data_IF_237509018905
#
_entry.id   IF_237509018905
#
_cell.length_a   1.000
_cell.length_b   1.000
_cell.length_c   1.000
_cell.angle_alpha   90.00
_cell.angle_beta   90.00
_cell.angle_gamma   90.00
#
_symmetry.space_group_name_H-M   'P 1'
#
loop_
_entity.id
_entity.type
_entity.pdbx_description
1 polymer ?
#
# COMPACT_ATOMS: atom_id res chain seq x y z
N UNK A 1 -25.47 -65.26 43.44
CA UNK A 1 -25.60 -63.65 43.54
C UNK A 1 -24.42 -63.56 42.12
N UNK A 2 -25.21 -63.29 40.80
CA UNK A 2 -23.80 -62.80 39.87
C UNK A 2 -23.71 -61.68 39.57
N UNK A 3 -22.77 -60.88 40.03
CA UNK A 3 -22.60 -59.70 39.25
C UNK A 3 -22.04 -59.31 37.54
N UNK A 4 -23.08 -58.90 36.78
CA UNK A 4 -23.01 -58.72 35.80
C UNK A 4 -22.05 -56.95 35.81
N UNK A 5 -20.60 -57.10 35.35
CA UNK A 5 -19.61 -56.35 34.75
C UNK A 5 -19.93 -55.65 33.41
N UNK A 6 -20.82 -54.28 33.87
CA UNK A 6 -20.86 -53.77 32.10
C UNK A 6 -19.87 -53.18 32.06
N UNK A 7 -19.01 -52.85 31.01
CA UNK A 7 -17.54 -52.62 29.96
C UNK A 7 -18.43 -51.69 29.17
N UNK A 8 -18.46 -50.42 29.45
CA UNK A 8 -18.67 -49.83 28.49
C UNK A 8 -17.67 -48.95 27.32
N UNK A 9 -17.25 -49.44 26.62
CA UNK A 9 -16.57 -49.34 25.98
C UNK A 9 -16.47 -47.51 25.04
N UNK A 10 -15.93 -46.35 25.70
CA UNK A 10 -15.83 -45.39 24.83
C UNK A 10 -15.11 -45.23 23.88
N UNK A 11 -15.71 -45.17 22.57
CA UNK A 11 -15.20 -44.67 20.93
C UNK A 11 -14.70 -43.01 21.57
N UNK A 12 -13.40 -42.83 21.60
CA UNK A 12 -13.20 -41.71 21.03
C UNK A 12 -12.75 -41.09 19.58
N UNK A 13 -13.82 -40.93 18.88
CA UNK A 13 -13.77 -40.80 17.97
C UNK A 13 -12.89 -39.57 17.78
N UNK A 14 -11.56 -39.52 16.97
CA UNK A 14 -10.52 -38.53 16.94
C UNK A 14 -11.31 -37.58 15.47
N UNK A 15 -11.68 -36.46 15.76
CA UNK A 15 -11.94 -35.93 14.49
C UNK A 15 -10.61 -35.23 13.64
N UNK A 16 -10.08 -35.68 12.80
CA UNK A 16 -9.20 -34.89 12.18
C UNK A 16 -9.64 -33.78 11.38
N UNK A 17 -8.45 -33.31 12.25
CA UNK A 17 -9.10 -31.56 11.73
C UNK A 17 -8.60 -31.85 10.83
N UNK A 18 -9.08 -31.70 9.57
CA UNK A 18 -8.22 -31.26 7.83
C UNK A 18 -8.61 -29.83 8.36
N UNK A 19 -7.35 -29.19 7.90
CA UNK A 19 -7.01 -27.84 7.77
C UNK A 19 -6.93 -28.12 6.10
N UNK A 20 -8.31 -28.11 5.58
CA UNK A 20 -8.91 -28.01 4.34
C UNK A 20 -7.89 -26.32 3.55
N UNK A 21 -7.07 -26.03 3.03
CA UNK A 21 -6.37 -24.94 2.66
C UNK A 21 -7.50 -24.99 1.27
N UNK A 22 -8.50 -25.20 1.07
CA UNK A 22 -9.25 -25.01 0.10
C UNK A 22 -10.65 -24.74 0.19
N UNK A 23 -10.66 -23.40 -0.43
CA UNK A 23 -12.17 -22.86 -0.36
C UNK A 23 -12.49 -21.81 0.69
N UNK A 24 -12.22 -20.22 0.41
CA UNK A 24 -12.74 -19.21 0.59
C UNK A 24 -13.96 -19.21 -0.18
N UNK A 25 -15.15 -19.74 -0.18
CA UNK A 25 -16.06 -19.80 -1.31
C UNK A 25 -16.01 -17.80 -1.69
N UNK A 26 -16.13 -17.66 -3.04
CA UNK A 26 -15.64 -16.40 -3.14
C UNK A 26 -17.04 -15.15 -2.95
N UNK A 27 -16.37 -14.20 -2.29
CA UNK A 27 -17.38 -13.15 -2.13
C UNK A 27 -17.07 -12.52 -3.23
N UNK A 28 -18.27 -12.39 -4.70
CA UNK A 28 -18.27 -11.31 -5.29
C UNK A 28 -17.67 -10.51 -5.57
N UNK A 29 -16.43 -10.07 -5.58
CA UNK A 29 -16.29 -8.48 -5.44
C UNK A 29 -14.88 -8.26 -5.08
N UNK A 30 -14.01 -9.19 -3.97
CA UNK A 30 -12.86 -8.68 -3.30
C UNK A 30 -11.90 -9.65 -3.85
N UNK A 31 -11.22 -9.57 -5.27
CA UNK A 31 -10.50 -10.46 -5.47
C UNK A 31 -9.26 -9.61 -4.90
N UNK A 32 -8.36 -10.25 -3.93
CA UNK A 32 -6.80 -9.61 -3.56
C UNK A 32 -6.01 -9.47 -4.71
N UNK A 33 -4.88 -8.53 -4.78
CA UNK A 33 -4.06 -8.12 -5.58
C UNK A 33 -2.70 -8.90 -5.21
N UNK A 34 -1.83 -9.23 -6.28
CA UNK A 34 -0.56 -9.89 -5.82
C UNK A 34 0.87 -9.20 -5.89
N UNK A 35 1.95 -9.31 -4.84
CA UNK A 35 2.61 -8.14 -5.25
C UNK A 35 3.08 -8.15 -6.53
N UNK A 36 2.86 -9.33 -7.31
CA UNK A 36 3.78 -9.03 -8.72
C UNK A 36 2.60 -8.06 -9.41
N UNK A 37 1.33 -8.02 -9.57
CA UNK A 37 0.58 -7.62 -9.90
C UNK A 37 1.03 -5.26 -9.13
N UNK A 38 1.86 -5.19 -8.27
CA UNK A 38 1.92 -3.90 -7.90
C UNK A 38 3.09 -4.14 -8.09
N UNK A 39 4.37 -4.87 -7.89
CA UNK A 39 5.62 -4.79 -8.28
C UNK A 39 5.85 -4.10 -9.96
N UNK A 40 6.81 -3.14 -9.73
CA UNK A 40 6.62 -2.29 -11.27
C UNK A 40 6.99 -1.08 -11.21
N UNK A 41 7.22 -0.06 -12.03
CA UNK A 41 6.99 0.88 -12.59
C UNK A 41 5.74 2.04 -12.34
N UNK A 42 5.32 2.64 -12.18
CA UNK A 42 4.18 3.50 -11.81
C UNK A 42 4.00 5.33 -12.52
N UNK A 43 3.63 5.67 -13.30
CA UNK A 43 3.04 7.32 -13.07
C UNK A 43 2.11 7.49 -12.46
N UNK A 44 2.24 8.92 -11.64
CA UNK A 44 1.09 9.43 -11.13
C UNK A 44 1.42 10.74 -11.48
N UNK A 45 -0.22 11.64 -11.43
CA UNK A 45 -0.64 12.69 -11.58
C UNK A 45 -0.85 13.19 -10.42
N UNK A 46 -0.75 14.49 -9.69
CA UNK A 46 -0.91 14.91 -8.44
C UNK A 46 -2.05 16.20 -9.09
N UNK A 47 -3.23 16.47 -8.59
CA UNK A 47 -4.19 17.47 -8.47
C UNK A 47 -4.20 18.26 -7.23
N UNK A 48 -3.85 19.64 -6.90
CA UNK A 48 -3.96 20.42 -5.64
C UNK A 48 -5.53 20.17 -5.01
N UNK A 49 -5.58 20.05 -3.79
CA UNK A 49 -6.62 20.12 -3.55
C UNK A 49 -7.12 21.21 -2.18
N UNK A 50 -5.80 21.18 -2.02
CA UNK A 50 -5.84 22.79 -0.70
C UNK A 50 -5.95 24.09 -1.56
N UNK A 51 -6.80 24.99 -0.31
CA UNK A 51 -7.00 26.27 -0.68
C UNK A 51 -6.27 27.13 -0.44
N UNK A 52 -5.05 26.74 0.60
CA UNK A 52 -3.93 27.28 0.80
C UNK A 52 -2.89 27.50 -0.25
N UNK A 53 -2.12 28.66 -0.26
CA UNK A 53 -0.87 28.27 -0.94
C UNK A 53 0.01 27.42 -0.45
N UNK A 54 0.50 26.38 -1.01
CA UNK A 54 1.59 26.31 -0.40
C UNK A 54 3.11 26.62 -0.64
N UNK A 55 3.83 26.29 0.00
CA UNK A 55 5.41 26.95 -0.13
C UNK A 55 6.06 26.41 -0.83
N UNK A 56 6.65 27.44 -1.42
CA UNK A 56 7.68 27.31 -3.02
C UNK A 56 8.49 25.93 -2.78
N UNK A 57 8.42 25.09 -3.58
CA UNK A 57 9.05 23.74 -3.59
C UNK A 57 7.82 22.38 -3.42
N UNK A 58 6.46 23.06 -2.99
CA UNK A 58 5.76 21.66 -3.03
C UNK A 58 5.31 21.79 -4.46
N UNK A 59 4.60 20.77 -5.01
CA UNK A 59 4.21 19.88 -6.16
C UNK A 59 3.72 20.96 -6.98
N UNK A 60 3.20 20.86 -8.28
CA UNK A 60 2.75 21.63 -9.10
C UNK A 60 1.63 20.90 -9.48
N UNK A 61 0.54 21.87 -9.80
CA UNK A 61 -1.37 21.39 -10.40
C UNK A 61 -0.90 20.58 -11.18
N UNK A 62 -1.08 19.05 -11.44
CA UNK A 62 -0.92 18.80 -12.73
C UNK A 62 0.13 17.92 -12.78
N UNK A 63 1.68 18.07 -11.93
CA UNK A 63 2.86 17.31 -11.79
C UNK A 63 2.59 16.18 -12.06
N UNK A 64 3.50 15.40 -12.75
CA UNK A 64 3.70 14.24 -13.09
C UNK A 64 4.43 13.43 -12.10
N UNK A 65 4.62 12.52 -11.62
CA UNK A 65 5.37 11.92 -10.51
C UNK A 65 5.59 10.25 -11.35
N UNK A 66 7.05 9.71 -11.17
CA UNK A 66 6.91 8.24 -11.11
C UNK A 66 7.36 7.92 -10.18
N UNK A 67 7.16 6.45 -10.02
CA UNK A 67 7.73 5.46 -8.67
C UNK A 67 8.10 4.18 -9.30
N UNK A 68 8.95 3.61 -8.87
CA UNK A 68 8.86 1.78 -8.85
C UNK A 68 8.91 1.71 -7.52
N UNK A 69 7.93 0.41 -7.43
CA UNK A 69 7.97 -0.21 -6.43
C UNK A 69 7.75 -1.84 -6.61
N UNK A 70 8.47 -1.68 -5.47
CA UNK A 70 9.53 -3.40 -5.08
C UNK A 70 8.62 -4.22 -3.72
N UNK A 71 7.45 -4.71 -4.58
CA UNK A 71 6.56 -5.14 -2.95
C UNK A 71 6.87 -6.63 -2.79
N UNK A 72 7.16 -6.94 -1.52
CA UNK A 72 7.19 -8.14 -0.86
C UNK A 72 5.98 -8.81 -1.33
N UNK A 73 5.97 -10.47 -0.65
CA UNK A 73 5.12 -11.07 -0.42
C UNK A 73 4.20 -10.70 0.75
N UNK A 74 4.35 -10.05 1.68
CA UNK A 74 3.70 -9.71 2.93
C UNK A 74 3.04 -8.00 2.10
N UNK A 75 3.42 -7.65 1.33
CA UNK A 75 2.44 -6.10 1.10
C UNK A 75 3.42 -5.09 1.49
N UNK A 76 4.69 -5.27 1.79
CA UNK A 76 5.66 -4.20 2.16
C UNK A 76 6.40 -4.07 0.84
N UNK A 77 7.29 -2.57 0.92
CA UNK A 77 8.29 -2.36 0.33
C UNK A 77 9.56 -2.76 0.50
N UNK A 78 10.45 -3.33 -0.62
CA UNK A 78 11.77 -3.56 -0.94
C UNK A 78 12.08 -2.31 -0.22
N UNK A 79 13.10 -2.51 1.11
CA UNK A 79 14.10 -1.08 1.44
C UNK A 79 15.09 -1.11 0.29
N UNK A 80 14.99 0.29 0.04
CA UNK A 80 16.40 0.17 -1.19
C UNK A 80 16.33 0.57 -2.47
N UNK A 81 15.46 -0.48 -3.01
CA UNK A 81 15.34 -0.72 -4.40
C UNK A 81 13.94 0.37 -4.96
N UNK A 82 12.71 0.18 -3.92
CA UNK A 82 11.33 1.25 -3.46
C UNK A 82 11.86 2.33 -3.78
N UNK A 83 11.44 3.25 -5.39
CA UNK A 83 12.04 4.68 -5.24
C UNK A 83 11.02 5.52 -5.90
N UNK A 84 11.18 7.05 -5.41
CA UNK A 84 10.16 7.80 -6.66
C UNK A 84 11.09 9.01 -6.94
N UNK A 85 10.76 9.53 -7.99
CA UNK A 85 11.40 10.81 -8.73
C UNK A 85 10.05 11.86 -8.97
N UNK A 86 10.90 13.37 -9.27
CA UNK A 86 9.76 14.16 -9.80
C UNK A 86 10.28 15.03 -11.08
N UNK A 87 9.43 14.82 -12.04
CA UNK A 87 10.11 14.79 -12.79
C UNK A 87 10.39 16.72 -13.49
N UNK A 88 10.97 17.15 -13.68
CA UNK A 88 12.12 17.11 -14.90
C UNK A 88 13.24 16.64 -14.23
N UNK A 89 13.54 16.51 -12.73
CA UNK A 89 14.58 15.94 -12.06
C UNK A 89 14.57 14.62 -12.29
N UNK A 90 16.07 14.23 -12.46
CA UNK A 90 16.42 12.58 -12.18
C UNK A 90 16.88 12.28 -11.02
N UNK A 91 16.86 13.17 -9.66
CA UNK A 91 16.86 12.79 -8.66
C UNK A 91 16.11 11.21 -8.28
N UNK A 92 16.90 10.18 -7.63
CA UNK A 92 16.17 9.16 -7.53
C UNK A 92 15.88 9.08 -5.91
N UNK A 93 15.24 8.94 -5.46
CA UNK A 93 14.70 9.21 -4.18
C UNK A 93 13.84 8.16 -3.14
N UNK A 94 14.48 7.87 -2.08
CA UNK A 94 13.83 6.93 -1.45
C UNK A 94 12.35 6.57 -1.34
N UNK A 95 11.70 5.30 -1.15
CA UNK A 95 10.19 5.26 -0.75
C UNK A 95 9.97 4.28 -0.19
N UNK A 96 9.08 3.79 1.03
CA UNK A 96 9.09 3.04 2.05
C UNK A 96 7.04 2.84 2.07
N UNK A 97 6.91 2.38 2.93
CA UNK A 97 5.57 1.77 3.41
C UNK A 97 5.28 0.32 2.64
N UNK A 98 3.70 0.07 2.12
CA UNK A 98 3.44 -0.87 1.42
C UNK A 98 2.13 -0.96 0.99
N UNK A 99 1.41 -2.18 0.97
CA UNK A 99 0.10 -2.22 -0.27
C UNK A 99 -0.71 -3.67 0.58
N UNK A 100 -1.69 -3.26 1.44
CA UNK A 100 -2.44 -4.24 1.89
C UNK A 100 -2.89 -5.32 0.41
N UNK A 101 -2.43 -6.32 0.60
CA UNK A 101 -2.56 -7.27 -0.78
C UNK A 101 -4.35 -7.54 -0.72
N UNK A 102 -4.45 -7.99 0.33
CA UNK A 102 -6.16 -7.98 0.59
C UNK A 102 -7.28 -7.25 0.09
N UNK A 103 -6.94 -5.60 -0.26
CA UNK A 103 -7.50 -5.03 -1.13
C UNK A 103 -7.41 -3.66 -1.41
N UNK A 104 -5.44 -3.95 -1.50
CA UNK A 104 -4.96 -2.54 -2.41
C UNK A 104 -4.90 -1.80 -1.60
N UNK A 105 -5.43 -1.41 -0.33
CA UNK A 105 -5.33 -0.29 0.54
C UNK A 105 -3.61 0.28 0.57
N UNK A 106 -3.04 1.22 0.15
CA UNK A 106 -1.92 1.63 -0.17
C UNK A 106 -1.35 2.90 1.22
N UNK A 107 -0.70 2.67 1.38
CA UNK A 107 -0.05 3.82 2.38
C UNK A 107 1.69 3.94 2.05
N UNK A 108 2.03 4.80 1.15
CA UNK A 108 4.06 5.01 1.09
C UNK A 108 3.96 6.75 1.37
N UNK A 109 5.46 6.26 1.83
CA UNK A 109 6.13 7.85 2.32
C UNK A 109 7.63 7.89 1.26
N UNK A 110 7.57 9.10 0.55
CA UNK A 110 8.04 9.55 -0.24
C UNK A 110 9.15 10.12 0.09
N UNK A 111 10.04 9.59 0.60
CA UNK A 111 11.22 10.85 1.26
C UNK A 111 12.02 11.68 0.12
N UNK A 112 12.54 13.15 1.19
CA UNK A 112 13.20 13.88 -0.34
C UNK A 112 14.61 13.44 -0.50
N UNK A 113 15.13 13.11 0.30
CA UNK A 113 16.71 12.32 0.28
C UNK A 113 16.63 10.95 1.45
N UNK A 114 17.41 9.93 1.40
CA UNK A 114 18.15 9.00 2.39
C UNK A 114 17.89 9.78 3.84
N UNK A 115 17.84 9.06 4.84
CA UNK A 115 17.63 9.94 5.83
C UNK A 115 16.96 10.97 6.23
N UNK A 116 16.12 11.46 5.71
CA UNK A 116 15.25 12.49 5.67
C UNK A 116 14.09 11.97 6.81
N UNK A 117 13.67 12.82 7.85
CA UNK A 117 12.46 12.57 8.83
C UNK A 117 11.55 12.98 8.50
N UNK A 118 11.57 14.14 7.05
CA UNK A 118 9.86 14.26 6.67
C UNK A 118 9.80 13.42 5.06
N UNK A 119 8.46 12.75 5.07
CA UNK A 119 8.12 12.17 3.78
C UNK A 119 7.06 13.29 3.55
N UNK A 120 6.25 12.86 1.94
CA UNK A 120 5.09 12.75 1.36
C UNK A 120 4.64 12.13 1.97
N UNK A 121 3.33 11.80 1.96
CA UNK A 121 2.37 10.43 2.33
C UNK A 121 1.48 10.32 1.16
N UNK A 122 1.61 9.20 0.53
CA UNK A 122 0.28 8.92 -0.25
C UNK A 122 -0.41 7.48 -0.04
N UNK A 123 -1.26 8.05 0.59
CA UNK A 123 -2.74 7.14 0.81
C UNK A 123 -3.88 6.95 -0.20
N UNK A 124 -4.11 5.31 -0.65
CA UNK A 124 -5.26 5.16 -1.23
C UNK A 124 -5.05 3.62 -2.04
N UNK A 125 -5.60 3.13 -2.69
CA UNK A 125 -5.98 2.37 -3.01
C UNK A 125 -5.54 2.27 -4.62
N UNK A 126 -4.08 0.89 -4.70
CA UNK A 126 -4.34 0.26 -6.00
C UNK A 126 -4.85 -1.07 -6.36
N UNK A 127 -5.39 -1.15 -7.53
CA UNK A 127 -6.50 -1.92 -8.34
C UNK A 127 -5.50 -3.17 -9.29
N UNK A 128 -6.23 -4.72 -8.96
CA UNK A 128 -4.96 -6.10 -10.21
C UNK A 128 -5.13 -4.77 -11.46
N UNK A 129 -5.51 -4.19 -11.66
CA UNK A 129 -5.55 -3.65 -13.47
C UNK A 129 -4.77 -2.43 -13.29
N UNK A 130 -3.75 -2.17 -12.14
CA UNK A 130 -2.59 -1.51 -12.56
C UNK A 130 -3.06 0.07 -12.25
N UNK A 131 -4.23 0.30 -12.00
CA UNK A 131 -4.53 1.62 -11.88
C UNK A 131 -4.35 1.90 -9.81
N UNK A 132 -3.88 3.72 -9.32
CA UNK A 132 -4.20 3.60 -8.16
C UNK A 132 -4.98 4.93 -8.39
N UNK A 133 -5.66 5.24 -7.05
CA UNK A 133 -6.65 6.70 -6.76
C UNK A 133 -6.27 6.40 -4.86
N UNK A 134 -5.84 8.25 -5.02
CA UNK A 134 -5.86 8.71 -3.85
C UNK A 134 -5.62 9.45 -3.53
N UNK A 135 -4.81 10.22 -2.22
CA UNK A 135 -4.59 11.69 -1.72
C UNK A 135 -3.16 11.43 -1.14
N UNK A 136 -2.64 12.43 -1.65
CA UNK A 136 -0.95 12.66 -1.38
C UNK A 136 -0.79 14.04 -0.45
N UNK A 137 -0.09 13.65 0.65
CA UNK A 137 0.02 15.07 1.88
C UNK A 137 1.59 15.29 1.96
N UNK A 138 1.71 16.58 1.84
CA UNK A 138 2.97 17.50 2.15
C UNK A 138 2.98 18.01 2.74
N UNK A 139 3.84 17.50 4.27
CA UNK A 139 3.80 18.25 5.49
C UNK A 139 4.80 19.15 5.80
N UNK A 140 5.89 18.72 4.55
CA UNK A 140 7.35 19.58 4.56
C UNK A 140 7.02 21.02 3.94
N UNK A 141 6.01 21.28 3.63
CA UNK A 141 5.52 22.50 2.79
C UNK A 141 5.00 23.48 4.10
N UNK A 142 5.53 23.08 5.34
CA UNK A 142 5.67 23.83 6.43
C UNK A 142 6.70 23.55 7.15
N UNK A 143 7.94 23.84 7.41
CA UNK A 143 8.87 24.61 8.04
C UNK A 143 8.50 26.28 9.19
N UNK A 144 6.92 26.19 8.77
CA UNK A 144 6.40 27.44 9.51
C UNK A 144 4.98 27.62 9.57
N UNK A 145 4.01 27.24 10.41
CA UNK A 145 2.92 25.92 10.84
C UNK A 145 1.89 27.21 10.18
N UNK A 146 2.21 28.20 9.40
CA UNK A 146 1.33 29.18 8.95
C UNK A 146 0.33 28.71 7.92
N UNK A 147 1.18 27.65 6.99
CA UNK A 147 -0.21 27.99 5.53
C UNK A 147 -0.70 25.75 5.71
N UNK A 148 -0.67 25.56 6.61
CA UNK A 148 -0.91 23.72 6.59
C UNK A 148 -0.16 22.95 5.65
N UNK A 149 -0.57 21.76 5.80
CA UNK A 149 0.06 20.96 4.89
C UNK A 149 -0.60 20.90 3.59
N UNK A 150 0.20 20.61 2.34
CA UNK A 150 -0.62 20.82 1.34
C UNK A 150 -1.57 19.44 0.99
N UNK A 151 -2.28 19.59 -0.05
CA UNK A 151 -2.94 17.76 -0.19
C UNK A 151 -3.14 18.21 -1.94
N UNK A 152 -3.22 17.17 -2.04
CA UNK A 152 -3.66 16.31 -3.58
C UNK A 152 -4.58 15.65 -3.42
N UNK A 153 -5.27 14.97 -4.63
CA UNK A 153 -6.03 14.01 -5.10
C UNK A 153 -5.02 13.34 -5.97
N UNK A 154 -4.63 12.32 -6.40
CA UNK A 154 -3.45 11.49 -7.25
C UNK A 154 -4.22 10.29 -7.54
N UNK A 155 -4.34 10.37 -9.50
CA UNK A 155 -4.26 9.24 -10.08
C UNK A 155 -2.70 8.85 -10.97
N UNK A 156 -3.05 7.29 -10.50
CA UNK A 156 -1.82 6.41 -11.06
C UNK A 156 -2.16 5.35 -12.52
N UNK A 157 -1.10 5.17 -12.90
CA UNK A 157 -0.87 3.89 -13.68
C UNK A 157 0.11 3.11 -13.61
N UNK A 158 -0.11 1.78 -13.85
CA UNK A 158 1.20 1.21 -13.61
C UNK A 158 1.88 1.34 -15.09
N UNK A 159 2.95 1.29 -15.60
CA UNK A 159 3.76 1.20 -16.66
C UNK A 159 4.24 0.40 -17.49
N UNK A 160 4.73 -0.97 -16.22
CA UNK A 160 5.68 -1.79 -16.41
C UNK A 160 6.37 -2.60 -15.27
#
# INVERSE_FOLDING_TARGET
>A
MRSTLLCLTLLVSLAACETSTDGLIGIPGGGGITAAQVTGNWSFTVQRTSALACSSGSLANGQGLTARLEVLSDGTLATGTSSWQNPPTALVRPLSGGVALANGATDLFMFASAGSSSAMELQGTITAAGSFSGSLTDPAAGSFQVFGACSYTVAGTKTS
#
